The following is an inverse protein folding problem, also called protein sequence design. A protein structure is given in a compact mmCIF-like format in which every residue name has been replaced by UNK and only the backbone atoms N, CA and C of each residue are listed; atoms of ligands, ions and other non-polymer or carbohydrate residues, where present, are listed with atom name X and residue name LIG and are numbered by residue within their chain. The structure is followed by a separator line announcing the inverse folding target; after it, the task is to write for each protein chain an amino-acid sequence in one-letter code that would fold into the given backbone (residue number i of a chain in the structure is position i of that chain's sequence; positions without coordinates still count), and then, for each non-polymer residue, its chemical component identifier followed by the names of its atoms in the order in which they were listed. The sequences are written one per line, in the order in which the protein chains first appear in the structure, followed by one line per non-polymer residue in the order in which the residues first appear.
data_IF_021464348043
#
_entry.id   IF_021464348043
#
_cell.length_a   1.000
_cell.length_b   1.000
_cell.length_c   1.000
_cell.angle_alpha   90.00
_cell.angle_beta   90.00
_cell.angle_gamma   90.00
#
_symmetry.space_group_name_H-M   'P 1'
#
loop_
_entity.id
_entity.type
_entity.pdbx_description
1 polymer ?
#
# COMPACT_ATOMS: atom_id res chain seq x y z
N UNK A 1 -0.79 -18.32 -20.31
CA UNK A 1 0.50 -17.01 -20.44
C UNK A 1 -0.17 -16.36 -20.87
N UNK A 2 -0.08 -15.11 -20.38
CA UNK A 2 -0.69 -13.48 -20.66
C UNK A 2 0.44 -12.64 -20.69
N UNK A 3 0.98 -11.98 -22.16
CA UNK A 3 2.05 -10.98 -22.88
C UNK A 3 1.40 -9.86 -22.41
N UNK A 4 1.77 -8.40 -22.16
CA UNK A 4 0.89 -7.62 -21.66
C UNK A 4 1.75 -6.62 -21.50
N UNK A 5 1.54 -5.00 -21.95
CA UNK A 5 2.73 -3.50 -21.60
C UNK A 5 1.70 -3.13 -20.69
N UNK A 6 2.20 -2.19 -19.94
CA UNK A 6 1.36 -0.83 -19.17
C UNK A 6 2.06 0.29 -19.45
N UNK A 7 1.33 1.19 -19.99
CA UNK A 7 1.55 2.28 -20.53
C UNK A 7 2.82 2.55 -21.72
N UNK A 8 2.65 1.55 -22.65
CA UNK A 8 3.92 1.49 -23.19
C UNK A 8 5.25 0.46 -22.91
N UNK A 9 5.40 0.77 -21.67
CA UNK A 9 6.38 0.43 -20.97
C UNK A 9 6.69 -1.63 -21.24
N UNK A 10 7.87 -2.18 -20.81
CA UNK A 10 8.43 -2.99 -20.72
C UNK A 10 7.32 -4.35 -21.13
N UNK A 11 7.64 -4.92 -22.35
CA UNK A 11 6.52 -6.63 -22.43
C UNK A 11 6.96 -7.08 -20.74
N UNK A 12 5.97 -7.82 -20.60
CA UNK A 12 5.93 -8.64 -20.04
C UNK A 12 5.03 -9.64 -19.79
N UNK A 13 5.56 -11.24 -19.37
CA UNK A 13 5.06 -12.13 -19.62
C UNK A 13 4.71 -12.95 -18.10
N UNK A 14 3.11 -13.10 -17.84
CA UNK A 14 2.09 -13.32 -16.85
C UNK A 14 2.29 -15.03 -16.86
N UNK A 15 2.81 -15.88 -16.12
CA UNK A 15 2.74 -17.17 -15.70
C UNK A 15 1.64 -17.25 -15.01
N UNK A 16 0.64 -18.25 -15.43
CA UNK A 16 -0.58 -18.72 -14.32
C UNK A 16 -1.17 -20.17 -14.28
N UNK A 17 -1.99 -20.54 -13.50
CA UNK A 17 -2.31 -21.71 -12.97
C UNK A 17 -3.84 -21.80 -13.48
N UNK A 18 -4.24 -20.14 -13.58
CA UNK A 18 -5.53 -20.27 -13.69
C UNK A 18 -6.02 -20.85 -15.33
N UNK A 19 -6.70 -21.24 -15.45
CA UNK A 19 -6.72 -22.52 -17.16
C UNK A 19 -7.97 -21.97 -17.83
N UNK A 20 -9.11 -21.36 -16.83
CA UNK A 20 -10.22 -21.14 -18.00
C UNK A 20 -10.63 -19.06 -18.17
N UNK A 21 -9.92 -19.06 -19.41
CA UNK A 21 -10.15 -17.58 -19.97
C UNK A 21 -11.78 -16.81 -19.67
N UNK A 22 -12.17 -17.72 -19.65
CA UNK A 22 -13.98 -17.08 -19.68
C UNK A 22 -14.06 -16.55 -18.54
N UNK A 23 -13.78 -17.67 -17.17
CA UNK A 23 -14.00 -17.27 -15.66
C UNK A 23 -12.41 -16.05 -15.37
N UNK A 24 -11.27 -16.12 -16.18
CA UNK A 24 -10.27 -15.43 -15.98
C UNK A 24 -10.01 -14.59 -16.73
N UNK A 25 -10.38 -13.49 -17.16
CA UNK A 25 -9.99 -12.72 -18.61
C UNK A 25 -8.67 -12.57 -18.25
N UNK A 26 -7.72 -12.49 -19.38
CA UNK A 26 -6.14 -11.90 -19.32
C UNK A 26 -5.76 -10.62 -19.24
N UNK A 27 -7.18 -9.61 -19.44
CA UNK A 27 -7.22 -8.05 -19.44
C UNK A 27 -6.78 -8.24 -17.40
N UNK A 28 -7.96 -8.63 -16.86
CA UNK A 28 -7.95 -8.62 -15.34
C UNK A 28 -6.93 -9.28 -14.60
N UNK A 29 -6.32 -10.55 -15.08
CA UNK A 29 -5.40 -11.15 -14.11
C UNK A 29 -3.77 -9.98 -14.47
N UNK A 30 -3.44 -9.40 -15.76
CA UNK A 30 -3.01 -8.66 -16.17
C UNK A 30 -2.73 -7.43 -15.17
N UNK A 31 -3.63 -6.70 -14.93
CA UNK A 31 -4.41 -5.91 -14.07
C UNK A 31 -3.68 -6.04 -12.54
N UNK A 32 -4.58 -7.27 -11.77
CA UNK A 32 -4.23 -7.74 -10.86
C UNK A 32 -2.46 -8.19 -10.84
N UNK A 33 -2.35 -8.41 -11.17
CA UNK A 33 -0.22 -8.98 -11.87
C UNK A 33 0.29 -7.64 -11.33
N UNK A 34 -0.28 -6.37 -12.19
CA UNK A 34 0.78 -5.19 -11.95
C UNK A 34 0.30 -4.38 -10.65
N UNK A 35 -1.02 -4.96 -10.05
CA UNK A 35 -1.37 -4.03 -8.43
C UNK A 35 -0.20 -5.29 -7.40
N UNK A 36 0.68 -6.14 -7.85
CA UNK A 36 1.11 -6.89 -6.78
C UNK A 36 2.56 -6.05 -6.58
N UNK A 37 2.49 -4.61 -7.09
CA UNK A 37 3.69 -4.17 -7.21
C UNK A 37 3.69 -3.03 -5.88
N UNK A 38 2.22 -3.34 -5.54
CA UNK A 38 1.74 -2.18 -4.43
C UNK A 38 2.40 -2.98 -2.82
N UNK A 39 2.45 -4.25 -2.86
CA UNK A 39 3.46 -4.97 -1.36
C UNK A 39 4.87 -4.08 -1.43
N UNK A 40 4.56 -2.96 -2.34
CA UNK A 40 6.59 -1.90 -1.95
C UNK A 40 5.95 -1.08 -0.99
N UNK A 41 4.43 -0.14 -1.43
CA UNK A 41 3.86 0.43 -0.52
C UNK A 41 3.44 -0.03 0.79
N UNK A 42 3.36 -1.21 0.95
CA UNK A 42 2.97 -2.16 2.40
C UNK A 42 4.67 -2.05 3.12
N UNK A 43 5.59 -2.33 2.22
CA UNK A 43 7.07 -2.86 3.06
C UNK A 43 7.46 -1.39 3.42
N UNK A 44 6.82 -0.09 2.70
CA UNK A 44 7.09 1.47 3.31
C UNK A 44 6.44 1.33 4.28
N UNK A 45 5.07 1.21 4.43
CA UNK A 45 4.26 1.24 5.82
C UNK A 45 4.98 0.63 6.74
N UNK A 46 5.45 -0.96 6.93
CA UNK A 46 5.89 -1.37 7.74
C UNK A 46 7.40 -0.26 8.18
N UNK A 47 8.18 -0.46 7.60
CA UNK A 47 9.77 0.10 7.94
C UNK A 47 9.84 1.14 7.79
N UNK A 48 9.30 2.22 7.30
CA UNK A 48 9.06 3.71 7.56
C UNK A 48 7.96 4.07 8.46
N UNK A 49 6.89 3.97 8.54
CA UNK A 49 6.01 4.63 8.97
C UNK A 49 5.67 4.05 10.40
N UNK A 50 5.74 2.72 10.52
CA UNK A 50 4.61 2.06 11.48
C UNK A 50 6.35 1.86 12.26
N UNK A 51 7.17 1.31 11.89
CA UNK A 51 8.22 1.54 12.88
C UNK A 51 8.86 2.77 13.00
N UNK A 52 9.26 3.39 12.42
CA UNK A 52 9.52 4.89 12.69
C UNK A 52 10.97 4.74 12.27
N UNK A 53 11.64 5.80 12.75
CA UNK A 53 12.76 6.05 12.15
C UNK A 53 14.00 5.22 13.11
N UNK A 54 13.62 4.02 13.41
CA UNK A 54 14.84 3.31 14.25
C UNK A 54 15.14 2.69 13.24
N UNK A 55 16.66 2.32 12.81
CA UNK A 55 16.89 1.76 12.16
C UNK A 55 17.05 -0.06 12.25
N UNK A 56 17.29 -0.24 13.75
CA UNK A 56 17.46 -1.61 14.39
C UNK A 56 16.51 -1.70 15.50
N UNK A 57 16.08 -2.94 15.74
CA UNK A 57 14.47 -3.77 16.48
C UNK A 57 15.64 -3.37 17.91
N UNK A 58 14.69 -3.52 19.03
CA UNK A 58 15.06 -3.08 19.98
C UNK A 58 15.80 -4.48 21.02
N UNK A 59 15.16 -5.27 20.60
CA UNK A 59 15.39 -6.45 21.16
C UNK A 59 16.91 -7.14 20.95
N UNK A 60 17.71 -7.51 21.72
CA UNK A 60 19.22 -8.66 21.46
C UNK A 60 18.94 -9.83 21.31
N UNK A 61 18.13 -10.37 21.88
CA UNK A 61 18.16 -12.28 21.92
C UNK A 61 17.10 -12.12 20.54
N UNK A 62 17.63 -13.10 19.64
CA UNK A 62 16.92 -13.68 18.37
C UNK A 62 15.22 -14.18 18.52
N UNK A 63 15.25 -14.76 20.10
CA UNK A 63 13.54 -15.08 19.53
C UNK A 63 13.19 -13.86 20.34
N UNK A 64 13.32 -12.67 20.78
CA UNK A 64 12.66 -11.50 20.95
C UNK A 64 12.38 -10.43 19.62
N UNK A 65 13.46 -10.77 19.57
CA UNK A 65 13.88 -10.30 17.51
C UNK A 65 12.00 -10.78 16.98
N UNK A 66 12.47 -11.97 17.01
CA UNK A 66 11.39 -12.72 16.28
C UNK A 66 9.84 -12.22 16.71
N UNK A 67 9.49 -11.99 18.21
CA UNK A 67 8.23 -11.54 18.17
C UNK A 67 8.32 -9.89 18.16
N UNK A 68 8.92 -9.33 18.12
CA UNK A 68 9.05 -7.97 17.83
C UNK A 68 8.41 -7.78 16.20
N UNK A 69 8.93 -8.73 15.41
CA UNK A 69 8.73 -8.71 13.70
C UNK A 69 7.44 -9.22 13.77
N UNK A 70 6.78 -10.21 14.79
CA UNK A 70 5.46 -10.62 14.69
C UNK A 70 4.57 -9.41 15.22
N UNK A 71 4.98 -8.69 15.95
CA UNK A 71 4.06 -7.68 16.73
C UNK A 71 3.95 -6.82 15.56
N UNK A 72 4.98 -5.96 14.87
CA UNK A 72 4.93 -5.15 13.69
C UNK A 72 3.94 -5.85 12.51
N UNK A 73 4.17 -7.10 12.27
CA UNK A 73 2.96 -7.60 11.17
C UNK A 73 1.62 -7.67 11.55
N UNK A 74 1.42 -8.31 13.06
CA UNK A 74 0.32 -7.90 13.65
C UNK A 74 -0.51 -6.34 13.18
N UNK A 75 0.24 -5.49 14.08
CA UNK A 75 -0.04 -4.48 14.14
C UNK A 75 -0.27 -4.19 13.28
N UNK A 76 0.19 -3.97 11.54
CA UNK A 76 0.15 -3.72 10.54
C UNK A 76 -1.32 -4.20 9.75
N UNK A 77 -1.52 -5.20 10.17
CA UNK A 77 -2.66 -6.12 9.39
C UNK A 77 -3.95 -5.30 10.69
N UNK A 78 -3.51 -4.69 11.42
CA UNK A 78 -4.74 -4.57 12.77
C UNK A 78 -5.12 -3.29 12.23
N UNK A 79 -4.44 -2.61 11.91
CA UNK A 79 -4.35 -1.00 10.93
C UNK A 79 -4.83 -0.98 9.62
N UNK A 80 -4.68 -2.12 8.79
CA UNK A 80 -5.16 -2.41 7.50
C UNK A 80 -6.52 -2.96 7.69
N UNK A 81 -7.21 -3.83 8.40
CA UNK A 81 -8.33 -4.30 9.21
C UNK A 81 -9.00 -2.67 9.29
N UNK A 82 -8.85 -2.01 10.15
CA UNK A 82 -9.32 -0.77 10.56
C UNK A 82 -9.41 0.33 9.06
N UNK A 83 -8.48 0.14 8.39
CA UNK A 83 -8.78 0.88 7.12
C UNK A 83 -9.77 0.64 6.16
N UNK A 84 -9.64 -0.85 6.05
CA UNK A 84 -10.92 -1.92 5.24
C UNK A 84 -12.46 -1.35 5.42
N UNK A 85 -12.48 -1.46 7.06
CA UNK A 85 -13.67 -1.10 7.60
C UNK A 85 -14.06 0.06 7.77
N UNK A 86 -13.49 1.22 7.53
CA UNK A 86 -13.67 2.77 7.44
C UNK A 86 -13.93 3.03 6.01
N UNK A 87 -13.79 2.39 5.03
CA UNK A 87 -13.16 2.30 3.51
C UNK A 87 -15.06 1.69 3.37
N UNK A 88 -15.34 0.45 3.49
CA UNK A 88 -16.72 -0.17 3.28
C UNK A 88 -17.80 0.62 4.10
N UNK A 89 -17.86 1.24 5.22
CA UNK A 89 -18.54 2.08 6.50
C UNK A 89 -19.08 3.46 5.24
N UNK A 90 -18.06 3.98 4.34
CA UNK A 90 -18.32 4.99 3.76
C UNK A 90 -18.07 5.44 2.30
N UNK A 91 -18.03 3.95 1.65
CA UNK A 91 -17.77 3.46 0.19
C UNK A 91 -17.00 3.94 -0.49
N UNK A 92 -15.81 4.62 0.37
CA UNK A 92 -14.57 4.51 -0.27
C UNK A 92 -13.67 3.15 -0.60
N UNK A 93 -12.51 3.13 -1.31
CA UNK A 93 -11.70 2.74 -1.84
C UNK A 93 -10.89 2.67 -0.93
N UNK A 94 -9.96 1.96 -0.12
CA UNK A 94 -9.34 1.08 1.08
C UNK A 94 -8.16 1.91 1.12
N UNK A 95 -7.81 2.31 -0.63
CA UNK A 95 -5.95 2.89 -0.77
C UNK A 95 -6.42 4.38 -0.48
N UNK A 96 -7.64 4.87 -0.82
CA UNK A 96 -7.77 6.58 -0.71
C UNK A 96 -7.48 6.71 0.99
N UNK A 97 -7.59 5.75 1.71
CA UNK A 97 -7.68 5.87 3.24
C UNK A 97 -5.77 6.27 3.54
N UNK A 98 -5.67 7.13 4.44
CA UNK A 98 -4.13 7.28 4.89
C UNK A 98 -3.70 6.31 5.92
N UNK A 99 -2.96 5.72 6.06
CA UNK A 99 -2.23 4.89 6.75
C UNK A 99 -1.85 5.30 7.67
N UNK A 100 -1.27 6.81 7.41
CA UNK A 100 -0.06 7.08 8.78
C UNK A 100 -0.89 8.10 9.62
N UNK A 101 -2.41 8.43 8.92
CA UNK A 101 -3.23 9.03 9.70
C UNK A 101 -3.94 7.86 10.99
N UNK A 102 -4.33 7.02 10.10
CA UNK A 102 -4.99 5.97 10.58
C UNK A 102 -3.69 5.02 11.44
N UNK A 103 -2.75 5.17 11.75
CA UNK A 103 -1.34 4.70 12.43
C UNK A 103 -1.23 5.96 13.32
N UNK A 104 -1.22 6.98 13.80
CA UNK A 104 -1.32 8.16 14.27
C UNK A 104 -2.94 8.39 15.07
N UNK A 105 -3.82 8.40 14.64
CA UNK A 105 -5.12 7.85 15.17
C UNK A 105 -5.26 6.99 16.24
N UNK A 106 -4.81 5.58 16.09
CA UNK A 106 -4.58 4.63 16.83
C UNK A 106 -3.94 4.38 17.63
N UNK A 107 -2.80 5.44 17.60
CA UNK A 107 -1.51 5.33 18.81
C UNK A 107 -2.21 6.42 19.83
N UNK A 108 -2.83 7.27 19.43
CA UNK A 108 -3.28 8.40 20.40
C UNK A 108 -4.25 7.43 21.01
N UNK A 109 -5.16 6.31 20.88
CA UNK A 109 -6.28 5.82 21.16
C UNK A 109 -5.87 4.94 22.19
N UNK A 110 -4.81 4.32 21.70
CA UNK A 110 -4.16 3.04 23.15
C UNK A 110 -3.87 4.49 23.94
N UNK A 111 -2.95 5.70 24.37
CA UNK A 111 -2.65 6.25 25.62
C UNK A 111 -4.07 6.68 26.03
N UNK A 112 -5.42 7.11 24.90
CA UNK A 112 -6.51 7.40 25.50
C UNK A 112 -7.50 6.20 25.97
N UNK A 113 -6.71 4.93 26.14
CA UNK A 113 -7.32 3.69 26.56
C UNK A 113 -9.04 3.33 25.98
N UNK A 114 -9.29 3.76 24.66
CA UNK A 114 -10.10 3.61 24.01
C UNK A 114 -11.10 1.98 24.11
N UNK A 115 -9.83 0.97 23.59
CA UNK A 115 -9.76 -0.23 23.38
C UNK A 115 -10.82 -0.71 25.16
N UNK A 116 -10.59 -0.09 26.36
CA UNK A 116 -11.24 -0.23 27.43
C UNK A 116 -12.43 -1.19 27.72
N UNK A 117 -13.78 -0.35 26.58
CA UNK A 117 -15.22 -0.49 26.48
C UNK A 117 -15.10 -0.34 24.70
N UNK A 118 -16.66 -1.20 24.54
CA UNK A 118 -17.08 -1.48 23.04
C UNK A 118 -17.71 0.22 22.75
N UNK A 119 -18.38 0.80 23.73
CA UNK A 119 -18.84 2.37 23.01
C UNK A 119 -17.93 2.94 23.02
N UNK A 120 -17.04 3.18 23.89
CA UNK A 120 -15.47 4.05 23.28
C UNK A 120 -14.75 3.61 22.40
N UNK A 121 -14.57 2.54 21.74
CA UNK A 121 -14.11 1.62 20.39
C UNK A 121 -15.07 2.50 19.55
N UNK A 122 -16.43 2.27 19.61
CA UNK A 122 -17.33 2.55 18.39
C UNK A 122 -17.43 4.17 18.47
N UNK A 123 -17.64 4.58 19.18
CA UNK A 123 -17.11 6.51 19.48
C UNK A 123 -15.81 6.61 18.49
N UNK A 124 -14.64 6.18 18.97
CA UNK A 124 -13.52 6.58 18.01
C UNK A 124 -13.43 5.88 16.83
N UNK A 125 -13.96 4.72 16.26
CA UNK A 125 -14.41 4.62 15.12
C UNK A 125 -15.34 5.56 14.11
N UNK A 126 -16.62 6.03 14.95
CA UNK A 126 -17.09 7.03 14.31
C UNK A 126 -16.26 8.09 13.90
N UNK A 127 -15.80 8.71 14.80
CA UNK A 127 -14.87 10.21 14.87
C UNK A 127 -13.85 9.86 13.97
N UNK A 128 -13.00 8.61 13.74
CA UNK A 128 -12.10 8.55 12.75
C UNK A 128 -12.51 8.40 11.59
N UNK A 129 -13.60 7.74 10.79
CA UNK A 129 -14.39 8.11 10.15
C UNK A 129 -14.48 9.14 9.44
N UNK A 130 -15.30 9.86 10.18
CA UNK A 130 -15.11 11.93 9.82
C UNK A 130 -14.25 12.21 9.56
N UNK A 131 -12.94 11.91 10.22
CA UNK A 131 -11.76 12.64 10.23
C UNK A 131 -10.89 12.14 8.58
N UNK A 132 -11.16 10.77 8.30
CA UNK A 132 -10.55 10.46 7.28
C UNK A 132 -11.66 10.89 6.00
N UNK A 133 -12.50 10.96 5.91
CA UNK A 133 -13.50 11.79 5.02
C UNK A 133 -13.31 13.40 5.21
N UNK A 134 -13.52 13.80 6.44
CA UNK A 134 -13.00 15.28 6.06
C UNK A 134 -11.40 15.59 5.58
N UNK A 135 -10.46 14.94 5.03
CA UNK A 135 -9.54 15.45 4.55
C UNK A 135 -9.02 14.45 3.37
N UNK A 136 -10.11 13.90 2.95
CA UNK A 136 -10.08 13.48 0.99
C UNK A 136 -10.12 15.02 0.61
N UNK A 137 -10.62 15.70 1.13
CA UNK A 137 -10.94 17.11 0.45
C UNK A 137 -9.64 17.78 0.15
N UNK A 138 -8.57 17.04 0.78
CA UNK A 138 -6.93 18.27 0.23
C UNK A 138 -6.87 17.31 -1.12
N UNK A 139 -7.63 16.79 -2.04
CA UNK A 139 -7.43 16.26 -3.24
C UNK A 139 -7.32 14.98 -3.30
N UNK A 140 -7.75 13.90 -3.94
CA UNK A 140 -7.49 12.75 -4.31
C UNK A 140 -5.80 12.12 -3.82
N UNK A 141 -6.22 11.23 -2.83
CA UNK A 141 -4.60 10.85 -3.06
C UNK A 141 -4.58 9.99 -3.81
N UNK A 142 -3.17 10.10 -4.29
CA UNK A 142 -2.88 8.87 -5.47
C UNK A 142 -3.28 7.44 -4.87
N UNK A 143 -3.45 6.44 -5.53
CA UNK A 143 -3.46 5.29 -5.77
C UNK A 143 -2.20 4.85 -5.15
N UNK A 144 -2.39 3.57 -4.52
CA UNK A 144 -0.65 3.44 -4.25
C UNK A 144 -0.23 2.79 -5.30
N UNK A 145 1.05 3.39 -5.50
CA UNK A 145 1.59 3.18 -7.49
C UNK A 145 2.87 3.08 -7.08
N UNK A 146 3.47 1.96 -7.07
CA UNK A 146 5.06 1.58 -7.21
C UNK A 146 5.47 1.83 -8.73
N UNK A 147 6.10 2.66 -9.20
CA UNK A 147 6.57 2.30 -10.16
C UNK A 147 7.43 1.37 -10.24
N UNK A 148 7.77 0.40 -10.98
CA UNK A 148 8.45 -0.64 -11.36
C UNK A 148 9.87 -0.25 -11.79
N UNK A 149 10.83 -0.12 -10.63
CA UNK A 149 12.43 0.27 -10.93
C UNK A 149 12.58 -0.37 -10.97
N UNK A 150 13.51 -1.51 -11.99
CA UNK A 150 15.10 -2.02 -11.89
C UNK A 150 15.78 -1.35 -11.15
N UNK A 151 15.94 -2.65 -9.78
CA UNK A 151 17.24 -1.71 -8.95
C UNK A 151 18.55 -1.29 -9.52
N UNK A 152 19.07 -0.11 -10.08
CA UNK A 152 19.62 0.28 -10.80
C UNK A 152 21.12 -0.31 -9.74
N UNK A 153 22.68 -1.23 -10.03
CA UNK A 153 23.41 -1.18 -9.05
C UNK A 153 23.35 0.41 -8.63
N UNK A 154 23.29 0.44 -6.99
CA UNK A 154 23.12 1.90 -5.99
C UNK A 154 24.54 2.40 -5.89
N UNK A 155 24.95 3.51 -6.65
CA UNK A 155 25.88 4.65 -6.03
C UNK A 155 25.00 4.74 -4.07
N UNK A 156 26.20 4.54 -3.37
CA UNK A 156 26.01 4.52 -1.84
C UNK A 156 25.74 6.13 -1.60
N UNK A 157 25.78 7.59 -2.46
CA UNK A 157 25.36 8.84 -2.29
C UNK A 157 23.97 9.35 -2.63
N UNK A 158 23.11 9.84 -2.40
CA UNK A 158 21.89 10.74 -2.90
C UNK A 158 22.78 11.62 -3.58
N UNK A 159 22.44 11.20 -5.13
CA UNK A 159 22.61 12.05 -6.01
C UNK A 159 21.53 12.97 -6.01
N UNK A 160 21.36 14.48 -5.19
CA UNK A 160 20.57 15.51 -5.41
C UNK A 160 20.96 16.29 -6.97
N UNK A 161 20.39 15.89 -8.08
CA UNK A 161 20.50 17.02 -9.22
C UNK A 161 20.35 18.34 -8.57
N UNK A 162 20.60 19.36 -9.04
CA UNK A 162 20.81 20.78 -7.99
C UNK A 162 19.83 21.46 -8.87
N UNK A 163 18.64 20.61 -10.14
CA UNK A 163 17.65 21.15 -10.99
C UNK A 163 16.51 20.08 -10.51
N UNK A 164 16.60 18.95 -10.13
CA UNK A 164 15.34 18.71 -9.49
C UNK A 164 13.97 18.78 -8.85
N UNK A 165 13.30 19.84 -9.50
CA UNK A 165 12.19 20.11 -9.23
C UNK A 165 11.50 18.81 -8.53
N UNK A 166 10.82 19.77 -7.46
CA UNK A 166 9.74 19.20 -6.30
C UNK A 166 8.66 18.83 -7.24
N UNK A 167 8.57 17.85 -7.81
CA UNK A 167 7.06 17.51 -8.56
C UNK A 167 6.06 17.36 -7.42
N UNK A 168 5.15 18.51 -7.89
CA UNK A 168 3.99 18.24 -7.11
C UNK A 168 3.22 17.00 -7.04
N UNK A 169 2.16 16.91 -6.22
CA UNK A 169 1.28 15.49 -6.62
C UNK A 169 0.51 15.01 -7.57
N UNK A 170 1.02 14.85 -8.53
CA UNK A 170 0.89 15.10 -9.78
C UNK A 170 -0.74 13.77 -9.60
N UNK A 171 -1.74 13.96 -10.09
CA UNK A 171 -2.48 12.80 -10.36
C UNK A 171 -1.83 11.56 -11.50
N UNK A 172 -1.85 10.50 -11.15
CA UNK A 172 -1.47 9.86 -12.35
C UNK A 172 -2.97 8.83 -12.55
N UNK A 173 -2.67 9.22 -14.38
CA UNK A 173 -3.87 8.62 -15.05
C UNK A 173 -3.98 7.10 -14.38
N UNK A 174 -4.97 6.38 -14.63
CA UNK A 174 -5.14 5.28 -14.47
C UNK A 174 -4.12 4.13 -15.96
N UNK A 175 -3.73 3.59 -15.42
CA UNK A 175 -2.47 2.68 -16.47
C UNK A 175 -3.49 2.05 -17.38
N UNK A 176 -3.30 2.31 -18.52
CA UNK A 176 -3.27 1.59 -19.80
C UNK A 176 -2.71 -0.21 -20.17
N UNK A 177 -3.94 -0.99 -20.06
CA UNK A 177 -3.23 -2.31 -20.19
C UNK A 177 -3.11 -2.98 -21.38
N UNK A 178 -2.01 -3.03 -22.16
CA UNK A 178 -2.42 -3.10 -23.55
C UNK A 178 -1.89 -4.92 -24.16
N UNK A 179 -3.05 -5.67 -23.93
CA UNK A 179 -2.67 -7.15 -24.25
C UNK A 179 -2.26 -7.26 -25.52
N UNK A 180 -0.28 -8.35 -25.74
CA UNK A 180 -0.11 -8.57 -26.85
C UNK A 180 -0.50 -10.15 -27.39
N UNK A 181 -0.88 -9.99 -28.65
CA UNK A 181 -1.52 -11.07 -28.96
C UNK A 181 -0.14 -12.28 -28.90
N UNK A 182 -0.87 -13.37 -28.65
CA UNK A 182 -0.04 -14.19 -28.31
C UNK A 182 1.01 -14.72 -29.64
N UNK A 183 2.11 -14.91 -30.01
CA UNK A 183 3.04 -14.85 -31.25
C UNK A 183 2.73 -16.61 -31.11
N UNK A 184 1.75 -16.95 -31.62
CA UNK A 184 1.35 -17.69 -32.44
C UNK A 184 2.85 -18.91 -33.17
N UNK A 185 3.31 -19.41 -32.25
CA UNK A 185 4.64 -20.23 -32.83
C UNK A 185 4.46 -21.70 -32.95
#
# INVERSE_FOLDING_TARGET
MIDYQVDGGEKTRLLTDLLDPEAWPAEELAALYHERWEIESAYRQLKTFQRGRAEVLRSVSPELVRQEIWAHLTLHHCLNRIIMRLADGEGLDPDRISFVKVLKHTRRSVVLQVGRSARRLRQFMKRMATKVVRKLDNGLRRLREADRYTRHPVSQYIVRKKDQVRRGTRRVPEKGITLTPAILQ
#
